data_IF_357764876709
#
_entry.id   IF_357764876709
#
_cell.length_a   1.000
_cell.length_b   1.000
_cell.length_c   1.000
_cell.angle_alpha   90.00
_cell.angle_beta   90.00
_cell.angle_gamma   90.00
#
_symmetry.space_group_name_H-M   'P 1'
#
loop_
_entity.id
_entity.type
_entity.pdbx_description
1 polymer ?
#
# COMPACT_ATOMS: atom_id res chain seq x y z
N UNK A 1 2.79 -15.52 -9.62
CA UNK A 1 1.95 -15.11 -7.86
C UNK A 1 2.24 -13.54 -7.33
N UNK A 2 1.29 -13.26 -6.49
CA UNK A 2 1.17 -12.34 -5.79
C UNK A 2 2.05 -12.30 -4.49
N UNK A 3 3.05 -11.58 -3.76
CA UNK A 3 3.59 -11.97 -3.08
C UNK A 3 2.84 -11.67 -1.87
N UNK A 4 2.75 -12.65 -0.51
CA UNK A 4 1.88 -12.50 0.65
C UNK A 4 1.89 -10.65 1.00
N UNK A 5 2.84 -10.55 0.80
CA UNK A 5 3.17 -8.62 1.07
C UNK A 5 2.56 -7.79 0.56
N UNK A 6 2.23 -8.28 -0.75
CA UNK A 6 1.37 -7.27 -1.86
C UNK A 6 0.16 -7.80 -1.57
N UNK A 7 -0.24 -8.45 -0.61
CA UNK A 7 -2.06 -9.19 -0.46
C UNK A 7 -2.04 -8.51 0.51
N UNK A 8 -1.34 -8.02 1.88
CA UNK A 8 -1.28 -7.59 2.91
C UNK A 8 -1.69 -6.23 2.67
N UNK A 9 -0.64 -5.15 1.47
CA UNK A 9 -0.47 -3.76 1.08
C UNK A 9 -1.88 -3.73 0.91
N UNK A 10 -2.55 -4.92 -0.23
CA UNK A 10 -4.22 -4.45 -1.28
C UNK A 10 -5.11 -4.01 0.65
N UNK A 11 -4.53 -5.13 0.99
CA UNK A 11 -5.94 -5.61 2.04
C UNK A 11 -5.88 -3.69 2.98
N UNK A 12 -4.48 -3.25 3.51
CA UNK A 12 -4.35 -2.50 4.08
C UNK A 12 -4.98 -1.00 3.13
N UNK A 13 -4.46 -0.77 1.84
CA UNK A 13 -4.79 0.01 0.85
C UNK A 13 -6.52 0.31 1.08
N UNK A 14 -7.09 -0.62 0.87
CA UNK A 14 -8.60 -1.12 0.68
C UNK A 14 -9.57 -0.83 2.22
N UNK A 15 -8.31 -1.08 2.82
CA UNK A 15 -9.57 -0.47 4.50
C UNK A 15 -9.25 0.74 4.91
N UNK A 16 -7.91 1.44 4.37
CA UNK A 16 -7.49 2.72 4.41
C UNK A 16 -8.43 4.01 3.81
N UNK A 17 -8.63 3.58 2.79
CA UNK A 17 -9.83 4.56 2.31
C UNK A 17 -10.90 4.96 2.59
N UNK A 18 -11.59 3.90 3.04
CA UNK A 18 -13.29 4.34 4.38
C UNK A 18 -12.29 5.30 5.20
N UNK A 19 -11.43 4.66 5.99
CA UNK A 19 -10.87 5.26 7.68
C UNK A 19 -10.48 7.02 6.50
N UNK A 20 -9.65 7.24 5.59
CA UNK A 20 -9.41 8.19 5.45
C UNK A 20 -10.69 9.22 5.53
N UNK A 21 -11.66 8.73 4.49
CA UNK A 21 -13.08 9.46 4.50
C UNK A 21 -13.63 9.50 5.58
N UNK A 22 -13.62 8.29 6.69
CA UNK A 22 -15.23 8.42 7.45
C UNK A 22 -14.56 9.67 8.59
N UNK A 23 -12.65 9.38 9.03
CA UNK A 23 -12.42 9.95 10.32
C UNK A 23 -11.76 10.66 9.98
N UNK A 24 -10.73 10.71 9.54
CA UNK A 24 -9.91 11.98 8.80
C UNK A 24 -9.50 12.84 7.96
N UNK A 25 -10.20 13.04 7.09
CA UNK A 25 -10.75 14.34 6.29
C UNK A 25 -12.35 15.10 6.69
N UNK A 26 -12.56 13.97 7.21
CA UNK A 26 -13.67 14.79 8.29
C UNK A 26 -14.14 16.52 8.40
N UNK A 27 -13.32 16.69 8.98
CA UNK A 27 -12.77 18.73 9.35
C UNK A 27 -12.82 19.04 7.95
N UNK A 28 -12.09 18.28 6.66
CA UNK A 28 -11.91 19.28 5.43
C UNK A 28 -13.25 18.96 4.53
N UNK A 29 -14.42 18.19 5.17
CA UNK A 29 -15.32 17.71 4.17
C UNK A 29 -16.26 18.80 4.31
N UNK A 30 -16.73 19.28 2.65
CA UNK A 30 -17.99 20.62 2.75
C UNK A 30 -18.93 19.62 3.28
N UNK A 31 -20.39 20.33 3.87
CA UNK A 31 -21.25 20.39 4.71
C UNK A 31 -21.67 19.06 4.16
N UNK A 32 -22.39 19.16 2.08
CA UNK A 32 -22.96 17.87 1.43
C UNK A 32 -22.33 16.07 1.78
N UNK A 33 -21.03 16.42 1.79
CA UNK A 33 -20.03 15.03 2.00
C UNK A 33 -20.07 14.46 3.27
N UNK A 34 -20.28 15.37 4.25
CA UNK A 34 -20.66 14.95 5.83
C UNK A 34 -21.55 13.85 5.66
N UNK A 35 -21.55 12.65 6.27
CA UNK A 35 -22.49 11.74 6.89
C UNK A 35 -22.51 11.63 8.08
N UNK A 36 -24.25 11.29 8.55
CA UNK A 36 -24.28 10.57 9.73
C UNK A 36 -23.10 9.53 10.75
N UNK A 37 -22.84 8.74 9.12
CA UNK A 37 -21.63 7.79 9.77
C UNK A 37 -20.55 8.24 10.57
N UNK A 38 -20.28 9.00 9.04
CA UNK A 38 -18.53 10.04 9.89
C UNK A 38 -19.00 10.79 11.24
N UNK A 39 -20.03 11.65 11.51
CA UNK A 39 -19.96 11.96 12.32
C UNK A 39 -19.98 11.05 14.04
N UNK A 40 -21.13 9.95 13.62
CA UNK A 40 -20.96 9.07 14.39
C UNK A 40 -19.73 8.30 15.33
N UNK A 41 -19.44 7.81 14.16
CA UNK A 41 -17.55 7.50 13.87
C UNK A 41 -16.79 8.02 14.61
N UNK A 42 -16.68 9.31 14.26
CA UNK A 42 -16.03 10.54 15.02
C UNK A 42 -16.27 11.01 16.30
N UNK A 43 -17.14 11.31 16.54
CA UNK A 43 -17.58 11.18 17.89
C UNK A 43 -17.11 10.02 19.02
N UNK A 44 -17.63 9.24 18.98
CA UNK A 44 -17.09 7.90 18.93
C UNK A 44 -15.65 7.88 19.42
N UNK A 45 -15.09 8.32 18.34
CA UNK A 45 -13.62 8.27 18.42
C UNK A 45 -12.97 9.26 19.31
N UNK A 46 -13.41 10.57 19.16
CA UNK A 46 -12.82 11.49 20.28
C UNK A 46 -13.02 11.38 21.46
N UNK A 47 -14.61 11.06 22.01
CA UNK A 47 -14.95 10.01 23.28
C UNK A 47 -13.96 9.11 23.62
N UNK A 48 -13.46 8.11 22.93
CA UNK A 48 -12.78 7.47 23.39
C UNK A 48 -11.38 7.68 23.29
N UNK A 49 -10.38 7.70 22.17
CA UNK A 49 -9.53 8.34 22.56
C UNK A 49 -9.08 9.92 23.23
N UNK A 50 -9.52 10.53 23.21
CA UNK A 50 -9.38 11.67 23.42
C UNK A 50 -8.47 12.37 22.79
N UNK A 51 -7.95 12.07 21.54
CA UNK A 51 -7.30 12.48 20.34
C UNK A 51 -7.15 14.45 20.09
N UNK A 52 -6.11 15.05 20.37
CA UNK A 52 -6.44 16.60 20.52
C UNK A 52 -6.47 17.22 18.92
N UNK A 53 -5.78 15.74 17.83
CA UNK A 53 -6.01 16.32 15.90
C UNK A 53 -7.49 16.49 16.05
N UNK A 54 -8.45 16.22 16.66
CA UNK A 54 -9.64 16.06 16.11
C UNK A 54 -10.63 16.76 17.01
N UNK A 55 -10.24 17.24 18.61
CA UNK A 55 -10.40 18.19 19.30
C UNK A 55 -10.20 19.67 18.83
N UNK A 56 -11.04 20.42 18.96
CA UNK A 56 -10.77 22.29 19.19
C UNK A 56 -10.54 22.60 20.38
N UNK A 57 -9.32 23.68 19.99
CA UNK A 57 -8.73 23.87 18.41
C UNK A 57 -8.08 23.06 18.21
N UNK A 58 -7.88 22.39 16.36
CA UNK A 58 -7.14 22.18 16.02
C UNK A 58 -5.15 22.34 16.09
N UNK A 59 -4.23 21.58 15.75
CA UNK A 59 -3.36 22.07 15.33
C UNK A 59 -3.10 22.88 14.06
N UNK A 60 -2.41 23.84 13.69
CA UNK A 60 -2.73 24.75 12.57
C UNK A 60 -1.72 23.54 11.63
N UNK A 61 -0.76 23.16 11.97
CA UNK A 61 0.03 22.06 11.04
C UNK A 61 -0.44 20.58 11.22
N UNK A 62 -1.13 20.07 11.59
CA UNK A 62 -2.00 18.97 11.17
C UNK A 62 -2.75 19.09 10.14
N UNK A 63 -3.60 19.92 9.86
CA UNK A 63 -4.41 20.41 8.59
C UNK A 63 -3.79 20.01 7.38
N UNK A 64 -2.10 19.94 7.55
CA UNK A 64 -1.08 20.07 6.02
C UNK A 64 -1.32 18.60 6.25
N UNK A 65 -1.04 18.13 6.82
CA UNK A 65 -1.28 16.11 7.26
C UNK A 65 -2.50 15.54 6.47
N UNK A 66 -3.86 16.33 6.76
CA UNK A 66 -5.09 15.98 6.43
C UNK A 66 -4.93 16.14 5.28
N UNK A 67 -4.14 17.24 4.56
CA UNK A 67 -4.39 17.51 2.72
C UNK A 67 -3.24 16.39 2.37
N UNK A 68 -2.14 16.52 2.97
CA UNK A 68 -1.53 15.18 2.28
C UNK A 68 -2.37 13.52 2.45
N UNK A 69 -3.06 13.02 3.00
CA UNK A 69 -3.85 11.89 2.98
C UNK A 69 -5.11 12.29 1.65
N UNK A 70 -5.79 13.11 1.50
CA UNK A 70 -6.29 13.19 0.35
C UNK A 70 -5.95 13.26 -0.98
N UNK A 71 -4.68 14.53 -1.08
CA UNK A 71 -4.11 14.61 -2.34
C UNK A 71 -2.95 13.76 -2.33
N UNK A 72 -2.63 12.79 -1.68
CA UNK A 72 -1.87 12.16 -2.00
C UNK A 72 -2.54 10.71 -1.59
N UNK A 73 -2.02 10.42 -0.40
CA UNK A 73 -3.41 8.58 0.17
C UNK A 73 -4.10 8.54 -0.48
N UNK A 74 -4.69 9.19 -0.62
CA UNK A 74 -6.75 8.67 -1.46
C UNK A 74 -6.07 8.47 -3.23
N UNK A 75 -5.61 9.62 -4.04
CA UNK A 75 -5.00 8.67 -5.27
C UNK A 75 -3.80 7.68 -5.37
N UNK A 76 -3.21 7.82 -4.25
CA UNK A 76 -1.97 6.57 -4.49
C UNK A 76 -2.65 5.33 -3.98
N UNK A 77 -3.81 5.15 -3.18
CA UNK A 77 -4.36 4.25 -2.32
C UNK A 77 -5.14 3.26 -3.53
N UNK A 78 -6.00 4.81 -4.52
CA UNK A 78 -6.67 3.92 -5.44
C UNK A 78 -6.59 3.30 -6.52
N UNK A 79 -4.84 3.39 -7.29
CA UNK A 79 -4.09 3.28 -8.25
C UNK A 79 -3.54 2.39 -7.66
N UNK A 80 -2.32 2.11 -6.32
CA UNK A 80 -2.23 0.92 -5.92
C UNK A 80 -2.95 -0.49 -5.64
N UNK A 81 -4.82 -0.08 -5.29
CA UNK A 81 -6.18 -1.19 -5.43
C UNK A 81 -6.16 -1.58 -6.58
N UNK A 82 -6.37 -0.78 -7.91
CA UNK A 82 -6.49 -0.79 -9.48
C UNK A 82 -5.36 -1.56 -9.70
N UNK A 83 -4.11 -1.28 -9.83
CA UNK A 83 -3.06 -2.12 -10.43
C UNK A 83 -3.14 -3.53 -9.55
N UNK A 84 -2.61 -3.75 -8.00
CA UNK A 84 -2.89 -4.67 -7.44
C UNK A 84 -4.11 -5.90 -8.47
N UNK A 85 -5.49 -5.22 -8.52
CA UNK A 85 -6.11 -6.23 -8.63
C UNK A 85 -6.26 -6.57 -10.02
N UNK A 86 -5.69 -5.83 -11.20
CA UNK A 86 -5.59 -6.04 -12.24
C UNK A 86 -4.46 -7.31 -12.49
N UNK A 87 -3.15 -7.15 -12.36
CA UNK A 87 -2.35 -8.12 -12.14
C UNK A 87 -2.87 -9.60 -11.68
N UNK A 88 -4.47 -9.66 -10.79
CA UNK A 88 -4.13 -10.73 -10.18
C UNK A 88 -5.67 -10.94 -11.32
N UNK A 89 -6.02 -10.29 -11.77
CA UNK A 89 -7.06 -11.17 -13.21
C UNK A 89 -6.39 -11.56 -13.97
N UNK A 90 -5.27 -10.97 -14.62
CA UNK A 90 -4.81 -11.07 -15.56
C UNK A 90 -3.86 -12.54 -15.46
N UNK A 91 -3.32 -12.97 -14.20
CA UNK A 91 -2.51 -14.57 -13.68
C UNK A 91 -3.65 -15.37 -13.51
N UNK A 92 -4.83 -15.33 -13.29
CA UNK A 92 -6.04 -16.47 -12.78
C UNK A 92 -6.45 -16.75 -14.28
N UNK A 93 -6.29 -16.09 -15.58
CA UNK A 93 -6.99 -16.26 -16.53
C UNK A 93 -5.84 -16.79 -17.20
N UNK A 94 -4.72 -16.47 -17.10
CA UNK A 94 -2.90 -17.54 -17.33
C UNK A 94 -3.19 -18.66 -16.79
N UNK A 95 -3.47 -19.01 -15.56
CA UNK A 95 -3.40 -20.19 -15.17
C UNK A 95 -4.98 -21.17 -15.22
N UNK A 96 -5.80 -20.43 -15.36
CA UNK A 96 -7.06 -21.11 -15.91
C UNK A 96 -7.07 -21.64 -17.32
N UNK A 97 -6.33 -20.84 -18.58
CA UNK A 97 -5.60 -21.29 -20.03
C UNK A 97 -4.83 -22.41 -19.89
N UNK A 98 -3.33 -22.32 -19.32
CA UNK A 98 -2.95 -23.59 -18.47
C UNK A 98 -3.23 -24.94 -17.85
N UNK A 99 -4.41 -24.79 -17.49
CA UNK A 99 -4.99 -25.82 -16.92
C UNK A 99 -5.77 -26.61 -18.25
N UNK A 100 -6.35 -25.59 -18.86
CA UNK A 100 -7.36 -26.19 -20.00
C UNK A 100 -6.24 -27.17 -20.59
N UNK A 101 -4.80 -26.25 -21.04
CA UNK A 101 -4.15 -26.85 -22.05
C UNK A 101 -3.90 -28.46 -21.49
N UNK A 102 -3.87 -29.22 -20.09
CA UNK A 102 -3.15 -30.13 -19.64
C UNK A 102 -3.98 -31.43 -20.20
N UNK A 103 -5.08 -31.28 -20.71
CA UNK A 103 -6.12 -32.57 -20.85
C UNK A 103 -5.95 -32.41 -22.60
N UNK A 104 -5.22 -32.61 -22.81
CA UNK A 104 -5.31 -32.84 -24.81
C UNK A 104 -4.44 -34.32 -24.48
N UNK A 105 -4.71 -35.23 -25.52
CA UNK A 105 -4.15 -36.67 -25.60
C UNK A 105 -2.86 -36.41 -26.47
N UNK A 106 -1.99 -37.23 -25.81
CA UNK A 106 -0.59 -37.08 -26.63
C UNK A 106 -0.79 -37.25 -28.21
N UNK A 107 -1.16 -35.71 -29.07
CA UNK A 107 -0.63 -35.62 -30.09
C UNK A 107 0.56 -34.61 -30.64
N UNK A 108 1.58 -35.06 -30.95
CA UNK A 108 2.49 -34.76 -31.88
C UNK A 108 2.87 -33.23 -31.87
N UNK A 109 4.25 -33.02 -31.97
CA UNK A 109 5.18 -31.86 -31.31
C UNK A 109 4.83 -30.44 -32.56
N UNK A 110 4.33 -29.90 -31.41
CA UNK A 110 4.02 -28.37 -31.93
C UNK A 110 5.22 -27.73 -31.68
N UNK A 111 5.91 -26.76 -32.72
CA UNK A 111 6.95 -25.88 -32.35
C UNK A 111 6.54 -24.60 -31.42
N UNK A 112 5.66 -24.58 -31.09
CA UNK A 112 4.87 -23.05 -30.28
C UNK A 112 4.52 -23.33 -29.06
N UNK A 113 5.57 -24.52 -27.87
CA UNK A 113 5.38 -24.06 -26.64
C UNK A 113 6.56 -23.01 -26.03
N UNK A 114 7.50 -22.49 -27.09
CA UNK A 114 8.46 -21.72 -26.75
C UNK A 114 7.78 -20.10 -26.78
N UNK A 115 6.92 -20.25 -27.52
CA UNK A 115 6.14 -18.89 -27.52
C UNK A 115 5.06 -18.77 -26.82
N UNK A 116 4.56 -19.65 -26.35
CA UNK A 116 3.77 -19.40 -24.44
C UNK A 116 4.47 -19.26 -23.51
N UNK A 117 5.77 -19.77 -23.68
CA UNK A 117 6.51 -19.22 -22.50
C UNK A 117 7.09 -18.17 -22.27
N UNK A 118 7.88 -17.52 -23.53
CA UNK A 118 8.36 -16.02 -23.63
C UNK A 118 7.05 -15.41 -23.57
N UNK A 119 5.80 -15.34 -23.94
CA UNK A 119 4.51 -14.61 -23.86
C UNK A 119 4.18 -14.59 -22.51
N UNK A 120 3.84 -15.87 -21.50
CA UNK A 120 3.85 -15.84 -20.25
C UNK A 120 5.44 -14.98 -19.51
N UNK A 121 6.39 -15.40 -20.12
CA UNK A 121 7.57 -14.60 -19.39
C UNK A 121 7.25 -12.55 -19.19
N UNK A 122 6.83 -12.71 -20.43
CA UNK A 122 6.58 -11.40 -20.81
C UNK A 122 5.14 -10.58 -20.09
N UNK A 123 4.49 -11.42 -19.77
CA UNK A 123 3.04 -11.40 -18.99
C UNK A 123 3.54 -11.14 -17.48
N UNK A 124 4.19 -11.93 -16.97
CA UNK A 124 4.72 -12.16 -15.66
C UNK A 124 5.27 -10.89 -15.88
N UNK A 125 6.40 -10.53 -16.61
CA UNK A 125 7.02 -9.36 -16.37
C UNK A 125 6.28 -8.01 -16.06
N UNK A 126 4.64 -8.08 -16.96
CA UNK A 126 4.07 -6.80 -17.31
C UNK A 126 3.51 -6.57 -15.79
N UNK A 127 3.29 -7.68 -14.86
CA UNK A 127 2.76 -7.93 -13.80
C UNK A 127 3.56 -7.10 -12.89
N UNK A 128 5.15 -7.58 -13.07
CA UNK A 128 6.24 -6.77 -11.59
C UNK A 128 6.01 -5.34 -12.51
N UNK A 129 5.08 -4.12 -12.69
CA UNK A 129 5.22 -2.68 -12.91
C UNK A 129 6.28 -2.26 -11.84
N UNK A 130 7.59 -1.16 -12.37
CA UNK A 130 8.54 -1.22 -11.85
C UNK A 130 8.00 0.07 -11.15
N UNK A 131 7.13 0.84 -11.22
CA UNK A 131 6.16 2.08 -10.36
C UNK A 131 5.76 1.55 -8.82
N UNK A 132 5.41 0.54 -8.98
CA UNK A 132 4.78 -0.17 -8.01
C UNK A 132 5.42 -0.27 -6.65
N UNK A 133 7.16 -0.57 -6.56
CA UNK A 133 7.66 -0.24 -5.01
C UNK A 133 7.58 1.11 -5.08
N UNK A 134 8.43 2.15 -5.97
CA UNK A 134 8.65 3.20 -5.88
C UNK A 134 7.41 3.94 -5.45
N UNK A 135 5.56 4.25 -5.69
CA UNK A 135 4.97 4.54 -4.89
C UNK A 135 4.89 4.03 -3.81
N UNK A 136 4.78 3.06 -3.46
CA UNK A 136 4.80 2.11 -1.85
C UNK A 136 5.96 2.55 -0.61
N UNK A 137 6.93 3.10 -1.62
CA UNK A 137 8.01 3.75 -0.86
C UNK A 137 7.51 4.94 -0.04
N UNK A 138 6.90 6.11 -1.29
CA UNK A 138 7.21 7.30 -0.95
C UNK A 138 6.10 7.27 -0.26
N UNK A 139 4.80 6.54 -0.28
CA UNK A 139 3.78 6.29 0.57
C UNK A 139 3.92 6.07 1.83
N UNK A 140 4.91 4.96 2.38
CA UNK A 140 5.17 4.04 3.25
C UNK A 140 6.06 5.49 4.26
N UNK A 141 7.14 5.94 3.32
CA UNK A 141 8.03 6.65 3.94
C UNK A 141 7.14 8.11 4.44
N UNK A 142 6.35 8.60 3.67
CA UNK A 142 5.20 9.85 4.43
C UNK A 142 4.15 9.08 5.37
N UNK A 143 3.92 8.16 5.15
CA UNK A 143 3.32 7.84 6.32
C UNK A 143 3.80 7.70 7.51
N UNK A 144 4.84 6.95 7.28
CA UNK A 144 6.09 6.82 8.80
C UNK A 144 6.29 8.12 9.05
N UNK A 145 6.64 9.17 8.53
CA UNK A 145 6.73 10.34 9.02
C UNK A 145 5.69 11.09 9.61
N UNK A 146 4.81 11.13 9.11
CA UNK A 146 3.44 11.85 9.80
C UNK A 146 3.14 11.45 10.87
N UNK A 147 2.70 9.90 10.88
CA UNK A 147 2.48 9.04 11.64
C UNK A 147 3.49 8.86 13.50
N UNK A 148 4.66 9.09 13.03
CA UNK A 148 5.72 9.54 13.97
C UNK A 148 5.75 10.75 14.71
N UNK A 149 5.22 11.92 13.99
CA UNK A 149 5.18 13.45 14.09
C UNK A 149 3.88 13.19 15.13
N UNK A 150 2.91 13.03 14.78
CA UNK A 150 2.17 12.57 15.46
C UNK A 150 2.08 11.88 16.59
N UNK A 151 2.83 11.07 16.82
CA UNK A 151 3.22 10.21 17.80
C UNK A 151 3.80 10.53 19.13
N UNK A 152 5.14 11.65 18.33
CA UNK A 152 5.88 12.47 19.62
C UNK A 152 4.74 13.59 19.99
N UNK A 153 4.46 13.85 19.22
CA UNK A 153 3.63 15.33 20.01
C UNK A 153 2.18 14.43 20.83
N UNK A 154 1.65 13.51 20.43
CA UNK A 154 0.73 12.63 21.61
C UNK A 154 1.78 12.52 23.51
N UNK A 155 3.06 12.12 23.02
CA UNK A 155 3.62 11.54 24.33
C UNK A 155 4.40 13.50 24.82
N UNK A 156 4.24 14.43 24.42
CA UNK A 156 4.60 15.90 24.67
C UNK A 156 3.35 16.71 25.43
N UNK A 157 2.28 16.07 25.19
CA UNK A 157 0.97 16.55 25.78
C UNK A 157 0.84 16.28 27.47
N UNK A 158 0.52 17.46 28.23
CA UNK A 158 0.60 17.54 29.55
C UNK A 158 -0.52 16.83 30.54
N UNK A 159 -1.12 17.25 29.53
CA UNK A 159 -2.86 17.03 30.24
C UNK A 159 -3.58 15.76 29.78
N UNK A 160 -2.39 14.87 29.46
CA UNK A 160 -3.33 13.72 29.36
C UNK A 160 -2.92 12.46 30.03
N UNK A 161 -3.41 11.51 30.62
CA UNK A 161 -2.77 10.53 31.53
C UNK A 161 -1.79 10.20 30.52
N UNK A 162 -0.92 9.31 31.11
CA UNK A 162 -0.51 8.28 30.26
C UNK A 162 -1.26 6.80 29.93
N UNK A 163 -2.24 6.59 30.39
CA UNK A 163 -3.08 5.33 29.67
C UNK A 163 -4.05 6.17 28.71
N UNK A 164 -4.45 7.37 28.49
CA UNK A 164 -5.19 7.74 27.37
C UNK A 164 -3.65 8.26 26.39
N UNK A 165 -2.71 8.27 26.64
CA UNK A 165 -1.74 8.17 25.72
C UNK A 165 -0.96 6.77 25.03
N UNK A 166 -1.32 5.73 26.08
CA UNK A 166 -1.21 4.56 25.89
C UNK A 166 -2.12 4.36 24.40
N UNK A 167 -3.40 4.30 24.72
CA UNK A 167 -4.43 3.84 23.94
C UNK A 167 -4.14 4.56 22.47
N UNK A 168 -4.02 6.06 22.80
CA UNK A 168 -3.92 6.46 21.50
C UNK A 168 -2.49 5.99 20.64
N UNK A 169 -1.43 5.91 21.25
CA UNK A 169 0.09 5.30 21.19
C UNK A 169 -0.64 3.62 20.10
N UNK A 170 -1.27 2.79 20.77
CA UNK A 170 -1.89 1.48 20.69
C UNK A 170 -2.67 2.11 18.79
N UNK A 171 -3.04 2.93 18.68
CA UNK A 171 -3.74 3.20 17.33
C UNK A 171 -2.73 3.67 16.66
N UNK A 172 -1.43 4.35 16.74
CA UNK A 172 -0.61 5.42 15.61
C UNK A 172 0.03 4.16 15.52
N UNK A 173 1.06 3.46 16.52
CA UNK A 173 1.72 2.49 16.57
C UNK A 173 1.69 1.78 15.13
N UNK A 174 0.79 1.03 14.89
CA UNK A 174 0.75 0.07 14.14
C UNK A 174 0.81 1.30 12.41
N UNK A 175 0.70 1.75 12.48
CA UNK A 175 1.21 2.95 10.92
C UNK A 175 2.28 2.86 10.82
N UNK A 176 3.10 3.71 12.37
CA UNK A 176 4.24 3.96 12.21
C UNK A 176 5.46 2.48 11.48
N UNK A 177 4.65 1.41 12.37
CA UNK A 177 5.62 0.42 12.23
C UNK A 177 5.16 -0.37 10.57
N UNK A 178 4.06 -0.55 10.30
CA UNK A 178 3.68 -0.21 8.49
C UNK A 178 4.26 0.59 7.60
N UNK A 179 4.46 1.86 7.88
CA UNK A 179 5.36 2.77 7.43
C UNK A 179 6.55 2.13 6.86
N UNK A 180 7.24 2.22 7.93
CA UNK A 180 9.09 2.18 8.22
C UNK A 180 8.85 0.32 7.15
N UNK A 181 7.85 -0.71 7.42
CA UNK A 181 8.11 -1.62 6.70
C UNK A 181 8.09 -1.19 5.62
N UNK A 182 6.94 -0.95 4.78
CA UNK A 182 6.60 -0.85 3.07
C UNK A 182 7.88 -0.04 2.77
N UNK A 183 8.31 1.26 3.46
CA UNK A 183 9.38 2.07 3.13
C UNK A 183 10.54 0.69 2.71
N UNK A 184 11.27 0.05 3.98
CA UNK A 184 12.24 -0.99 3.83
C UNK A 184 11.81 -1.57 2.73
N UNK A 185 10.77 -2.41 2.55
CA UNK A 185 10.69 -3.62 1.56
C UNK A 185 10.76 -2.80 0.23
N UNK A 186 10.15 -1.83 -0.23
CA UNK A 186 10.68 -1.07 -1.17
C UNK A 186 11.56 -0.93 -1.97
N UNK A 187 12.58 -0.25 -0.49
CA UNK A 187 13.70 -0.22 -0.70
C UNK A 187 14.66 -1.44 -1.37
N UNK A 188 14.15 -2.48 -0.72
CA UNK A 188 14.94 -3.66 -0.87
C UNK A 188 14.27 -4.45 -2.47
N UNK A 189 13.29 -4.09 -2.63
CA UNK A 189 13.03 -4.47 -4.09
C UNK A 189 13.35 -3.71 -5.25
N UNK A 190 13.52 -2.36 -4.66
CA UNK A 190 14.18 -1.27 -5.88
C UNK A 190 15.61 -1.67 -6.36
N UNK A 191 16.58 -1.94 -5.31
CA UNK A 191 17.40 -2.48 -5.18
C UNK A 191 17.90 -3.69 -6.23
N UNK A 192 17.16 -5.06 -5.69
CA UNK A 192 17.06 -5.70 -6.67
C UNK A 192 16.91 -5.76 -7.89
N UNK A 193 15.95 -4.73 -8.35
CA UNK A 193 15.61 -4.62 -9.58
C UNK A 193 17.04 -3.84 -10.13
N UNK A 194 17.21 -2.56 -9.60
CA UNK A 194 18.47 -1.66 -10.21
C UNK A 194 19.96 -2.20 -10.19
N UNK A 195 20.11 -2.80 -9.02
CA UNK A 195 21.73 -3.86 -8.79
C UNK A 195 21.54 -5.03 -9.19
N UNK A 196 21.17 -5.89 -10.35
CA UNK A 196 20.78 -7.43 -10.66
C UNK A 196 22.29 -8.07 -10.57
N UNK A 197 23.29 -8.33 -9.73
CA UNK A 197 24.45 -9.01 -9.59
C UNK A 197 25.47 -9.12 -10.74
N UNK A 198 26.57 -8.68 -11.13
CA UNK A 198 27.14 -8.70 -12.23
C UNK A 198 27.53 -10.24 -12.86
N UNK A 199 27.44 -11.25 -12.01
CA UNK A 199 27.32 -12.70 -12.64
C UNK A 199 26.09 -12.72 -13.61
N UNK A 200 25.41 -12.11 -13.58
CA UNK A 200 24.01 -12.91 -14.29
C UNK A 200 24.64 -11.67 -15.84
N UNK A 201 25.24 -11.16 -15.63
CA UNK A 201 25.36 -10.14 -17.24
C UNK A 201 26.71 -11.16 -17.37
N UNK A 202 27.74 -11.05 -16.95
CA UNK A 202 28.50 -12.28 -17.23
C UNK A 202 28.39 -12.99 -18.12
N UNK A 203 27.42 -14.40 -17.77
CA UNK A 203 27.00 -15.32 -17.75
C UNK A 203 26.24 -15.02 -19.13
N UNK A 204 25.50 -14.20 -19.45
CA UNK A 204 24.71 -13.92 -20.59
C UNK A 204 25.04 -13.41 -21.86
N UNK A 205 27.16 -12.78 -21.40
CA UNK A 205 27.55 -12.54 -22.21
C UNK A 205 28.80 -13.73 -22.82
N UNK A 206 28.95 -14.62 -21.96
CA UNK A 206 29.30 -15.68 -22.29
C UNK A 206 28.71 -16.75 -23.09
N UNK A 207 27.35 -16.83 -23.03
CA UNK A 207 26.52 -17.41 -23.99
C UNK A 207 25.90 -16.62 -24.87
N UNK A 208 26.61 -15.35 -25.71
CA UNK A 208 26.47 -15.23 -26.84
C UNK A 208 27.60 -15.33 -27.20
N UNK A 209 28.97 -15.63 -27.26
CA UNK A 209 30.10 -15.51 -27.90
C UNK A 209 30.11 -17.66 -27.99
#
# INVERSE_FOLDING_TARGET
MLRKTDIAYLIFFTTHLPIIYLIDTAPLQPTWAVTSLSTTLRTFYVNTYRDKFFESPTPAWFSAFIWMEVLYHVPASLWAVWGLLKGECSRAELSAAQRGSAKLPSIEALPNQTKSSEFANHISSATEHPLIPVHILIFGVQAFITSLTCLVEVWAWEDRSTVEKQNITALYGPYVALGAYMAIDSILRLRAQLMPNSKAKAQTQLKRE
#
